data_IF_499822841559
#
_entry.id   IF_499822841559
#
_cell.length_a   1.000
_cell.length_b   1.000
_cell.length_c   1.000
_cell.angle_alpha   90.00
_cell.angle_beta   90.00
_cell.angle_gamma   90.00
#
_symmetry.space_group_name_H-M   'P 1'
#
loop_
_entity.id
_entity.type
_entity.pdbx_description
1 polymer ?
#
# COMPACT_ATOMS: atom_id res chain seq x y z
N UNK A 1 19.23 19.69 27.76
CA UNK A 1 18.55 20.32 26.73
C UNK A 1 19.10 19.62 25.44
N UNK A 2 18.34 18.97 24.76
CA UNK A 2 18.57 18.33 23.64
C UNK A 2 18.76 19.16 22.72
N UNK A 3 20.24 19.38 21.80
CA UNK A 3 20.51 19.67 20.84
C UNK A 3 19.90 19.58 19.48
N UNK A 4 19.18 20.07 19.01
CA UNK A 4 18.40 20.32 17.53
C UNK A 4 19.45 19.87 16.72
N UNK A 5 19.76 18.43 16.46
CA UNK A 5 20.08 17.84 14.86
C UNK A 5 19.86 18.60 13.80
N UNK A 6 20.04 19.70 13.07
CA UNK A 6 19.97 20.04 11.75
C UNK A 6 20.10 19.46 10.79
N UNK A 7 19.87 18.18 10.52
CA UNK A 7 19.96 17.22 9.22
C UNK A 7 20.58 17.89 8.38
N UNK A 8 21.79 18.17 8.10
CA UNK A 8 22.36 18.23 6.94
C UNK A 8 21.70 17.35 5.78
N UNK A 9 20.65 18.20 4.77
CA UNK A 9 20.64 17.67 3.41
C UNK A 9 21.72 17.35 3.15
N UNK A 10 22.18 15.98 2.46
CA UNK A 10 23.80 15.89 1.90
C UNK A 10 23.03 15.61 0.66
N UNK A 11 23.54 16.41 -0.23
CA UNK A 11 23.53 16.64 -1.81
C UNK A 11 24.31 15.49 -2.14
N UNK A 12 23.79 14.10 -2.55
CA UNK A 12 24.18 13.06 -2.97
C UNK A 12 24.32 13.23 -4.45
N UNK A 13 24.96 12.66 -5.07
CA UNK A 13 24.90 12.90 -6.87
C UNK A 13 24.85 11.15 -6.95
N UNK A 14 24.13 10.65 -8.16
CA UNK A 14 24.36 9.66 -8.10
C UNK A 14 24.56 9.24 -9.54
N UNK A 15 25.24 8.37 -10.46
CA UNK A 15 25.64 7.74 -11.87
C UNK A 15 24.38 7.73 -12.42
N UNK A 16 24.26 7.43 -13.99
CA UNK A 16 23.68 7.21 -15.31
C UNK A 16 23.32 6.09 -14.47
N UNK A 17 24.07 4.97 -14.54
CA UNK A 17 23.57 3.56 -14.36
C UNK A 17 22.69 3.16 -13.11
N UNK A 18 22.57 4.05 -12.00
CA UNK A 18 21.50 4.16 -10.72
C UNK A 18 20.61 4.61 -11.20
N UNK A 19 20.94 5.86 -12.08
CA UNK A 19 19.45 6.73 -12.52
C UNK A 19 18.67 6.05 -13.34
N UNK A 20 18.79 4.58 -13.94
CA UNK A 20 18.74 3.96 -15.38
C UNK A 20 17.74 3.19 -14.27
N UNK A 21 18.58 2.46 -13.52
CA UNK A 21 17.81 1.51 -12.13
C UNK A 21 17.04 2.21 -11.81
N UNK A 22 16.98 3.16 -11.30
CA UNK A 22 15.79 3.77 -10.12
C UNK A 22 14.62 4.14 -11.09
N UNK A 23 14.22 4.90 -11.86
CA UNK A 23 13.78 4.98 -13.22
C UNK A 23 13.39 4.23 -13.71
N UNK A 24 14.00 2.75 -14.35
CA UNK A 24 13.37 1.88 -14.94
C UNK A 24 13.55 2.08 -16.80
N UNK A 25 14.58 3.53 -16.59
CA UNK A 25 14.08 4.21 -18.42
C UNK A 25 15.84 3.57 -18.98
N UNK A 26 15.10 3.17 -20.54
CA UNK A 26 16.00 2.67 -21.40
C UNK A 26 17.15 4.15 -21.46
N UNK A 27 18.55 3.95 -22.10
CA UNK A 27 19.46 5.02 -21.77
C UNK A 27 18.68 6.26 -23.19
N UNK A 28 17.94 5.85 -24.22
CA UNK A 28 17.61 6.28 -25.15
C UNK A 28 16.44 6.90 -24.90
N UNK A 29 14.94 6.37 -23.90
CA UNK A 29 14.12 7.46 -23.62
C UNK A 29 15.00 8.62 -22.48
N UNK A 30 15.97 8.15 -22.07
CA UNK A 30 15.91 9.65 -20.75
C UNK A 30 16.78 10.39 -21.80
N UNK A 31 17.50 10.29 -22.57
CA UNK A 31 18.11 11.37 -23.67
C UNK A 31 16.96 12.12 -24.45
N UNK A 32 15.57 11.18 -25.05
CA UNK A 32 14.54 12.01 -25.68
C UNK A 32 13.88 12.59 -24.39
N UNK A 33 13.84 12.45 -23.01
CA UNK A 33 13.40 13.36 -22.05
C UNK A 33 14.42 14.70 -21.53
N UNK A 34 15.65 14.51 -21.78
CA UNK A 34 16.51 15.36 -21.62
C UNK A 34 16.29 16.83 -22.72
N UNK A 35 16.18 16.07 -23.90
CA UNK A 35 15.95 16.97 -25.00
C UNK A 35 14.83 17.75 -24.68
N UNK A 36 13.76 17.61 -24.28
CA UNK A 36 12.15 17.96 -23.89
C UNK A 36 12.33 18.22 -22.69
N UNK A 37 13.46 18.81 -21.85
CA UNK A 37 13.21 19.48 -20.68
C UNK A 37 12.50 18.66 -19.81
N UNK A 38 12.09 17.49 -19.99
CA UNK A 38 11.29 16.96 -19.35
C UNK A 38 11.89 15.59 -18.05
N UNK A 39 13.17 15.71 -18.02
CA UNK A 39 13.66 15.26 -16.71
C UNK A 39 14.89 16.47 -16.31
N UNK A 40 15.02 16.07 -15.18
CA UNK A 40 16.43 16.89 -14.88
C UNK A 40 17.52 17.08 -15.14
N UNK A 41 17.85 17.83 -15.39
CA UNK A 41 19.79 17.98 -16.34
C UNK A 41 20.97 17.22 -15.38
N UNK A 42 21.74 16.58 -15.84
CA UNK A 42 22.58 16.27 -15.26
C UNK A 42 23.88 17.27 -14.89
N UNK A 43 24.22 17.15 -13.72
CA UNK A 43 25.93 17.90 -13.32
C UNK A 43 27.11 16.93 -13.50
N UNK A 44 27.83 17.79 -14.01
CA UNK A 44 29.16 17.59 -14.27
C UNK A 44 29.82 16.62 -12.72
N UNK A 45 30.13 15.70 -12.71
CA UNK A 45 31.04 15.18 -11.64
C UNK A 45 32.86 15.17 -11.91
N UNK A 46 33.02 15.21 -13.27
CA UNK A 46 34.50 15.12 -13.57
C UNK A 46 34.12 15.59 -15.18
N UNK A 47 35.28 15.76 -15.72
CA UNK A 47 35.66 15.88 -17.55
C UNK A 47 34.79 14.66 -17.86
N UNK A 48 34.77 13.36 -17.49
CA UNK A 48 34.20 12.73 -18.36
C UNK A 48 33.33 12.04 -17.60
N UNK A 49 32.73 12.59 -16.61
CA UNK A 49 31.62 11.88 -15.72
C UNK A 49 30.68 12.55 -15.35
N UNK A 50 29.06 12.50 -15.47
CA UNK A 50 27.82 12.97 -15.75
C UNK A 50 27.32 12.09 -14.28
N UNK A 51 26.62 13.40 -13.25
CA UNK A 51 25.59 12.61 -12.39
C UNK A 51 24.76 13.44 -12.39
N UNK A 52 23.40 12.81 -11.57
CA UNK A 52 22.04 13.71 -11.06
C UNK A 52 22.04 13.46 -9.69
N UNK A 53 21.88 14.98 -9.02
CA UNK A 53 21.61 14.96 -7.76
C UNK A 53 20.35 14.19 -7.45
N UNK A 54 20.41 13.21 -6.62
CA UNK A 54 19.45 12.15 -5.97
C UNK A 54 18.15 12.67 -6.06
N UNK A 55 17.97 14.46 -4.98
CA UNK A 55 16.59 14.75 -4.91
C UNK A 55 16.19 14.93 -5.67
N UNK A 56 16.62 15.25 -7.03
CA UNK A 56 16.35 15.39 -8.11
C UNK A 56 15.70 14.55 -8.84
N UNK A 57 16.14 13.60 -8.91
CA UNK A 57 15.55 11.97 -9.43
C UNK A 57 14.13 11.79 -8.43
N UNK A 58 14.38 11.79 -7.17
CA UNK A 58 13.42 11.57 -6.22
C UNK A 58 12.15 12.35 -6.78
N UNK A 59 12.17 14.01 -7.00
CA UNK A 59 11.24 14.49 -7.19
C UNK A 59 10.70 14.32 -8.45
N UNK A 60 11.38 14.19 -9.46
CA UNK A 60 10.77 13.97 -11.08
C UNK A 60 10.23 12.16 -10.81
N UNK A 61 10.69 11.89 -10.30
CA UNK A 61 9.47 10.99 -9.99
C UNK A 61 8.51 10.63 -9.40
N UNK A 62 8.18 11.05 -7.93
CA UNK A 62 7.50 11.78 -7.33
C UNK A 62 6.60 12.80 -8.66
N UNK A 63 6.97 13.83 -9.03
CA UNK A 63 6.53 14.48 -9.99
C UNK A 63 6.08 13.81 -11.23
N UNK A 64 6.77 12.95 -11.78
CA UNK A 64 6.26 12.26 -12.89
C UNK A 64 5.17 11.27 -12.26
N UNK A 65 4.52 10.47 -11.41
CA UNK A 65 3.62 9.73 -10.67
C UNK A 65 2.46 11.35 -10.34
N UNK A 66 2.79 12.04 -10.11
CA UNK A 66 1.60 13.17 -9.75
C UNK A 66 1.19 13.62 -11.35
N UNK A 67 1.97 13.94 -12.50
CA UNK A 67 1.45 14.07 -13.40
C UNK A 67 0.78 12.88 -14.23
N UNK A 68 1.40 11.89 -13.88
CA UNK A 68 0.51 10.46 -14.61
C UNK A 68 -0.94 10.46 -13.79
N UNK A 69 -0.94 10.70 -12.55
CA UNK A 69 -2.01 10.69 -11.99
C UNK A 69 -3.31 12.04 -12.21
N UNK A 70 -2.88 12.90 -12.76
CA UNK A 70 -3.19 14.28 -12.99
C UNK A 70 -3.83 13.71 -14.10
N UNK A 71 -3.24 13.17 -14.98
CA UNK A 71 -3.62 13.01 -16.64
C UNK A 71 -4.60 11.78 -17.02
N UNK A 72 -4.21 10.91 -15.79
CA UNK A 72 -4.59 9.40 -16.47
C UNK A 72 -5.42 8.63 -15.00
N UNK A 73 -6.55 8.08 -14.87
CA UNK A 73 -7.21 7.23 -14.50
C UNK A 73 -7.23 7.07 -12.65
N UNK A 74 -7.77 6.95 -12.14
CA UNK A 74 -8.13 6.48 -10.72
C UNK A 74 -7.21 6.09 -9.83
N UNK A 75 -6.61 5.99 -8.52
CA UNK A 75 -5.22 5.75 -8.19
C UNK A 75 -5.46 4.18 -7.65
N UNK A 76 -4.11 3.51 -8.12
CA UNK A 76 -4.61 2.03 -7.97
C UNK A 76 -4.29 2.17 -6.18
N UNK A 77 -4.72 1.12 -5.47
CA UNK A 77 -5.07 0.83 -4.37
C UNK A 77 -4.82 -0.37 -3.73
N UNK A 78 -3.89 -0.31 -3.18
CA UNK A 78 -3.85 -1.99 -2.33
C UNK A 78 -4.21 -1.95 -0.67
N UNK A 79 -5.14 -3.26 -0.33
CA UNK A 79 -5.80 -2.81 1.01
C UNK A 79 -4.92 -3.86 1.92
N UNK A 80 -3.90 -3.56 2.48
CA UNK A 80 -3.11 -4.12 3.57
C UNK A 80 -4.05 -4.83 4.43
N UNK A 81 -3.92 -6.15 4.98
CA UNK A 81 -4.20 -7.11 5.75
C UNK A 81 -4.44 -8.00 5.35
N UNK A 82 -4.78 -9.24 6.54
CA UNK A 82 -5.01 -10.58 6.52
C UNK A 82 -6.45 -10.73 5.79
N UNK A 83 -6.50 -11.52 4.44
CA UNK A 83 -7.68 -11.93 3.85
C UNK A 83 -8.25 -13.18 3.84
N UNK A 84 -9.57 -13.21 4.52
CA UNK A 84 -10.23 -14.66 4.66
C UNK A 84 -9.85 -15.26 6.27
N UNK A 85 -11.50 -15.30 6.41
CA UNK A 85 -11.50 -16.66 7.30
C UNK A 85 -12.95 -16.60 7.27
N UNK A 86 -13.03 -18.19 7.65
CA UNK A 86 -15.02 -18.16 7.82
C UNK A 86 -15.82 -17.24 7.99
N UNK A 87 -16.69 -17.14 7.15
CA UNK A 87 -17.83 -16.23 7.31
C UNK A 87 -18.61 -16.06 8.56
N UNK A 88 -18.21 -17.26 9.39
CA UNK A 88 -19.14 -16.84 10.37
C UNK A 88 -17.78 -16.34 11.77
N UNK A 89 -18.55 -14.77 11.82
CA UNK A 89 -18.22 -13.89 13.27
C UNK A 89 -17.90 -14.52 14.38
N UNK A 90 -17.43 -15.49 14.77
CA UNK A 90 -16.86 -16.31 16.79
C UNK A 90 -15.81 -17.42 16.09
N UNK A 91 -14.46 -17.16 16.49
CA UNK A 91 -14.11 -18.04 16.96
C UNK A 91 -14.58 -17.96 19.17
N UNK A 92 -14.86 -18.99 19.21
CA UNK A 92 -15.08 -18.48 21.15
C UNK A 92 -14.01 -18.00 21.88
N UNK A 93 -13.22 -18.49 21.45
CA UNK A 93 -11.53 -18.63 21.84
C UNK A 93 -10.41 -17.67 21.41
N UNK A 94 -10.50 -17.46 20.06
CA UNK A 94 -9.77 -16.88 19.39
C UNK A 94 -9.15 -15.05 20.04
N UNK A 95 -9.04 -15.03 20.94
CA UNK A 95 -8.33 -13.49 21.28
C UNK A 95 -7.05 -13.25 19.91
N UNK A 96 -7.47 -12.48 19.18
CA UNK A 96 -7.01 -11.11 18.43
C UNK A 96 -6.50 -11.97 17.11
N UNK A 97 -7.23 -11.56 16.02
CA UNK A 97 -6.42 -11.11 14.65
C UNK A 97 -6.48 -10.12 14.05
N UNK A 98 -5.99 -8.95 13.09
CA UNK A 98 -6.28 -7.93 12.34
C UNK A 98 -7.33 -8.30 10.94
N UNK A 99 -8.36 -7.67 11.65
CA UNK A 99 -9.47 -8.06 10.17
C UNK A 99 -9.82 -7.03 9.38
N UNK A 100 -10.28 -7.11 8.34
CA UNK A 100 -10.02 -6.23 6.78
C UNK A 100 -10.48 -5.09 6.79
N UNK A 101 -10.20 -4.47 6.77
CA UNK A 101 -10.15 -2.46 6.14
C UNK A 101 -11.26 -2.94 4.69
N UNK A 102 -10.96 -3.85 4.06
CA UNK A 102 -11.82 -4.29 2.80
C UNK A 102 -12.29 -5.79 2.52
N UNK A 103 -14.13 -5.52 2.28
CA UNK A 103 -14.42 -6.76 2.28
C UNK A 103 -14.34 -7.27 0.37
N UNK A 104 -13.71 -8.05 0.35
CA UNK A 104 -12.89 -8.68 -1.27
C UNK A 104 -13.83 -9.33 -1.52
N UNK A 105 -14.98 -9.34 -0.66
CA UNK A 105 -16.21 -10.53 -1.30
C UNK A 105 -16.87 -9.47 -2.21
N UNK A 106 -16.80 -8.49 -2.34
CA UNK A 106 -17.13 -7.43 -3.43
C UNK A 106 -16.39 -7.36 -4.50
N UNK A 107 -15.07 -7.78 -4.53
CA UNK A 107 -13.97 -7.72 -5.87
C UNK A 107 -14.35 -9.11 -6.77
N UNK A 108 -14.94 -8.86 -7.81
CA UNK A 108 -14.80 -10.23 -8.82
C UNK A 108 -14.01 -10.37 -9.21
N UNK A 109 -12.77 -9.73 -8.87
CA UNK A 109 -11.22 -10.24 -9.34
C UNK A 109 -10.89 -11.19 -8.60
N UNK A 110 -10.47 -11.98 -9.76
CA UNK A 110 -10.21 -13.57 -9.21
C UNK A 110 -8.39 -13.49 -9.90
N UNK A 111 -7.52 -14.01 -8.82
CA UNK A 111 -6.37 -14.57 -8.95
C UNK A 111 -6.17 -15.98 -8.87
N UNK A 112 -4.89 -16.56 -10.14
CA UNK A 112 -5.21 -17.45 -10.09
C UNK A 112 -3.59 -18.05 -9.35
N UNK A 113 -3.61 -18.97 -7.73
CA UNK A 113 -2.54 -19.26 -7.99
C UNK A 113 -1.91 -20.91 -8.08
N UNK A 114 -2.14 -20.54 -9.40
CA UNK A 114 -1.60 -21.77 -10.34
C UNK A 114 -0.48 -22.52 -10.68
N UNK A 115 -0.28 -23.65 -10.38
CA UNK A 115 0.97 -24.55 -10.65
C UNK A 115 1.57 -24.17 -11.42
N UNK A 116 3.20 -24.15 -11.48
CA UNK A 116 4.37 -24.07 -12.28
C UNK A 116 3.50 -24.67 -13.65
N UNK A 117 3.37 -23.65 -14.30
CA UNK A 117 4.31 -23.78 -16.00
C UNK A 117 3.62 -22.69 -17.16
N UNK A 118 4.65 -21.61 -17.25
CA UNK A 118 4.49 -20.65 -18.71
C UNK A 118 5.36 -19.95 -17.89
N UNK A 119 6.21 -19.23 -18.49
CA UNK A 119 6.94 -18.09 -18.23
C UNK A 119 6.15 -16.63 -18.28
N UNK A 120 4.63 -16.44 -18.15
CA UNK A 120 4.40 -15.62 -17.58
C UNK A 120 3.19 -15.43 -16.75
N UNK A 121 3.55 -16.01 -15.79
CA UNK A 121 3.02 -16.05 -14.09
C UNK A 121 2.33 -15.11 -13.49
N UNK A 122 0.85 -14.61 -14.24
CA UNK A 122 0.15 -12.86 -13.63
C UNK A 122 -0.61 -13.96 -12.30
N UNK A 123 0.07 -13.79 -11.18
CA UNK A 123 -0.66 -13.98 -10.14
C UNK A 123 -2.05 -13.99 -9.54
N UNK A 124 -2.24 -12.32 -9.54
CA UNK A 124 -3.26 -11.37 -9.45
C UNK A 124 -3.96 -11.09 -10.38
N UNK A 125 -5.59 -10.45 -10.19
CA UNK A 125 -6.24 -10.23 -11.03
C UNK A 125 -5.64 -8.73 -11.38
N UNK A 126 -6.02 -8.10 -12.53
CA UNK A 126 -6.27 -6.70 -13.20
C UNK A 126 -6.80 -5.77 -11.51
N UNK A 127 -6.29 -4.60 -11.81
CA UNK A 127 -7.10 -4.03 -11.12
C UNK A 127 -8.49 -3.68 -11.18
N UNK A 128 -10.04 -3.63 -10.55
CA UNK A 128 -10.86 -3.29 -10.77
C UNK A 128 -11.56 -1.82 -10.09
N UNK A 129 -12.00 -1.41 -11.17
CA UNK A 129 -12.64 -0.20 -10.20
C UNK A 129 -13.72 -0.31 -9.05
N UNK A 130 -13.40 0.54 -8.19
CA UNK A 130 -14.06 0.36 -6.61
C UNK A 130 -14.15 1.51 -6.16
N UNK A 131 -15.77 1.77 -5.06
CA UNK A 131 -15.53 2.82 -4.02
C UNK A 131 -15.74 2.54 -2.92
N UNK A 132 -15.04 3.04 -2.06
CA UNK A 132 -15.24 3.04 -0.72
C UNK A 132 -16.70 2.91 0.31
N UNK A 133 -16.95 2.33 1.31
CA UNK A 133 -18.46 1.71 1.39
C UNK A 133 -18.56 3.19 1.84
N UNK A 134 -20.18 3.56 1.46
CA UNK A 134 -20.57 4.96 1.65
C UNK A 134 -20.60 6.40 1.73
N UNK A 135 -19.42 5.88 0.31
CA UNK A 135 -18.60 7.57 -0.22
C UNK A 135 -19.14 7.38 -1.77
N UNK A 136 -18.29 8.41 -2.03
CA UNK A 136 -18.29 8.51 -3.95
C UNK A 136 -16.77 8.44 -4.15
N UNK A 137 -16.09 8.01 -3.47
CA UNK A 137 -14.21 8.16 -3.87
C UNK A 137 -13.84 6.66 -4.35
N UNK A 138 -13.72 6.96 -5.63
CA UNK A 138 -13.64 5.45 -6.55
C UNK A 138 -11.71 5.39 -6.71
N UNK A 139 -11.89 4.53 -7.10
CA UNK A 139 -10.02 3.89 -6.69
C UNK A 139 -10.17 2.54 -7.76
N UNK A 140 -8.84 2.26 -8.20
CA UNK A 140 -8.62 1.18 -9.01
C UNK A 140 -7.90 -0.06 -7.94
N UNK A 141 -8.69 -1.28 -7.56
CA UNK A 141 -8.42 -2.22 -6.23
C UNK A 141 -7.40 -2.86 -6.74
N UNK A 142 -6.47 -2.74 -5.93
CA UNK A 142 -5.17 -3.93 -6.50
C UNK A 142 -5.13 -5.42 -5.83
N UNK A 143 -5.61 -5.16 -4.44
CA UNK A 143 -5.95 -6.65 -3.87
C UNK A 143 -5.75 -5.97 -2.66
N UNK A 144 -5.48 -7.42 -1.56
CA UNK A 144 -5.24 -8.58 -1.76
C UNK A 144 -6.94 -9.23 -2.87
N UNK A 145 -6.29 -10.10 -3.43
CA UNK A 145 -7.50 -10.46 -4.75
C UNK A 145 -7.72 -11.82 -4.02
N UNK A 146 -9.03 -12.36 -4.50
CA UNK A 146 -10.01 -13.46 -4.20
C UNK A 146 -9.12 -14.68 -4.52
N UNK A 147 -8.58 -15.84 -4.31
CA UNK A 147 -8.16 -16.72 -4.59
C UNK A 147 -9.51 -17.41 -5.89
N UNK A 148 -8.88 -18.46 -7.09
CA UNK A 148 -9.44 -19.47 -7.70
C UNK A 148 -9.69 -20.66 -7.00
N UNK A 149 -10.23 -20.68 -6.61
CA UNK A 149 -11.07 -22.18 -5.51
C UNK A 149 -11.22 -21.67 -3.93
N UNK A 150 -12.11 -21.08 -3.57
CA UNK A 150 -12.04 -21.13 -2.09
C UNK A 150 -11.80 -22.20 -1.44
N UNK A 151 -10.70 -22.16 -0.91
CA UNK A 151 -10.11 -23.18 0.02
C UNK A 151 -10.57 -23.07 1.78
N UNK A 152 -11.48 -23.83 1.98
CA UNK A 152 -11.60 -23.70 3.88
C UNK A 152 -12.38 -22.36 3.94
N UNK A 153 -13.11 -21.18 3.15
CA UNK A 153 -13.29 -20.12 3.41
C UNK A 153 -12.55 -18.84 3.32
N UNK A 154 -11.32 -19.31 3.05
CA UNK A 154 -10.07 -18.00 3.41
C UNK A 154 -9.91 -17.51 1.49
N UNK A 155 -10.26 -16.28 1.79
CA UNK A 155 -10.71 -15.25 0.51
C UNK A 155 -9.19 -15.35 -0.85
N UNK A 156 -8.05 -15.52 0.47
CA UNK A 156 -7.17 -15.97 -0.80
C UNK A 156 -6.67 -16.87 -0.78
N UNK A 157 -7.29 -18.18 -0.67
CA UNK A 157 -7.20 -19.75 -0.72
C UNK A 157 -6.07 -20.21 0.17
N UNK A 158 -5.56 -19.53 1.00
CA UNK A 158 -4.23 -20.01 1.82
C UNK A 158 -4.20 -19.78 3.66
N UNK A 159 -4.18 -20.85 4.28
CA UNK A 159 -4.43 -20.55 6.03
C UNK A 159 -2.60 -20.75 6.30
N UNK A 160 -2.34 -20.96 7.39
CA UNK A 160 -1.03 -21.23 8.46
C UNK A 160 -0.98 -22.59 8.04
N UNK A 161 -1.86 -23.81 7.73
CA UNK A 161 -1.76 -25.07 7.45
C UNK A 161 -1.43 -25.16 6.15
N UNK A 162 -1.47 -24.32 5.25
CA UNK A 162 -1.55 -24.45 3.74
C UNK A 162 -0.06 -25.15 3.52
N UNK A 163 0.30 -25.71 2.41
CA UNK A 163 1.45 -26.12 1.91
C UNK A 163 2.33 -25.00 1.57
N UNK A 164 3.42 -24.63 1.60
CA UNK A 164 4.29 -23.36 1.54
C UNK A 164 4.28 -22.52 -0.01
N UNK A 165 4.32 -23.94 -1.28
CA UNK A 165 4.17 -23.74 -1.75
C UNK A 165 3.20 -22.46 -2.32
N UNK A 166 1.97 -22.40 -2.00
CA UNK A 166 0.69 -21.94 -1.52
C UNK A 166 0.85 -20.42 -1.12
N UNK A 167 1.80 -20.51 -0.09
CA UNK A 167 1.84 -19.47 1.19
C UNK A 167 2.84 -18.55 0.06
N UNK A 168 3.85 -19.16 -0.27
CA UNK A 168 4.63 -18.62 -0.90
C UNK A 168 4.09 -18.01 -2.48
N UNK A 169 2.86 -18.16 -3.04
CA UNK A 169 2.66 -17.74 -4.30
C UNK A 169 1.39 -16.54 -3.84
N UNK A 170 1.01 -17.18 -2.52
CA UNK A 170 0.30 -15.81 -2.15
C UNK A 170 0.97 -14.44 -1.40
N UNK A 171 2.03 -14.70 -1.70
CA UNK A 171 3.21 -13.85 -0.65
C UNK A 171 3.78 -13.01 -2.01
N UNK A 172 4.05 -13.62 -2.97
CA UNK A 172 3.73 -13.01 -4.28
C UNK A 172 3.35 -12.17 -5.25
N UNK A 173 1.99 -12.62 -5.09
CA UNK A 173 0.83 -12.10 -5.37
C UNK A 173 1.16 -10.61 -4.45
N UNK A 174 1.06 -10.57 -2.84
CA UNK A 174 1.03 -9.54 -2.09
C UNK A 174 1.80 -8.64 -2.58
N UNK A 175 2.72 -9.05 -2.47
CA UNK A 175 4.33 -8.07 -3.68
C UNK A 175 4.52 -7.37 -4.83
N UNK A 176 3.41 -8.43 -5.74
CA UNK A 176 3.00 -7.82 -7.46
C UNK A 176 1.63 -6.79 -6.46
N UNK A 177 0.96 -7.06 -6.17
CA UNK A 177 -0.42 -5.87 -5.81
C UNK A 177 0.20 -4.87 -5.27
N UNK A 178 0.94 -4.84 -3.84
CA UNK A 178 1.57 -3.42 -3.79
C UNK A 178 2.23 -2.78 -4.87
N UNK A 179 3.39 -3.57 -5.89
CA UNK A 179 4.64 -2.82 -6.37
C UNK A 179 3.80 -2.25 -7.22
N UNK A 180 2.56 -2.46 -8.11
CA UNK A 180 1.44 -1.99 -9.05
C UNK A 180 1.08 -0.49 -8.37
N UNK A 181 0.63 -1.04 -7.07
CA UNK A 181 -0.49 0.40 -6.07
C UNK A 181 0.41 1.69 -6.42
N UNK A 182 -0.51 2.55 -6.39
CA UNK A 182 0.49 4.04 -5.94
C UNK A 182 0.03 4.27 -4.52
N UNK A 183 -0.81 3.76 -3.67
CA UNK A 183 -1.43 3.85 -2.47
C UNK A 183 -1.67 2.21 -1.92
N UNK A 184 -0.99 1.84 -0.42
CA UNK A 184 -1.38 1.35 0.41
C UNK A 184 -2.47 1.47 1.68
N UNK A 185 -3.30 1.07 1.82
CA UNK A 185 -4.25 1.62 3.18
C UNK A 185 -3.76 0.38 4.41
N UNK A 186 -3.53 0.35 5.29
CA UNK A 186 -4.18 -0.36 6.30
C UNK A 186 -4.62 0.00 7.42
N UNK A 187 -5.76 -0.95 7.92
CA UNK A 187 -6.55 -0.97 8.91
C UNK A 187 -5.89 -1.53 9.90
N UNK A 188 -5.26 -1.22 11.10
CA UNK A 188 -5.28 -2.07 12.82
C UNK A 188 -5.84 -1.84 13.52
N UNK A 189 -6.47 -2.97 13.91
CA UNK A 189 -7.37 -3.16 14.66
C UNK A 189 -7.12 -4.15 15.78
N UNK A 190 -5.95 -4.91 15.78
CA UNK A 190 -5.07 -5.64 16.76
C UNK A 190 -3.48 -5.06 16.39
N UNK A 191 -2.87 -6.72 17.61
CA UNK A 191 -1.42 -6.55 17.77
C UNK A 191 -0.94 -7.52 16.75
N UNK A 192 -1.60 -8.56 16.18
CA UNK A 192 -1.15 -9.61 15.35
C UNK A 192 -1.48 -9.38 14.26
N UNK A 193 -0.42 -8.26 13.92
CA UNK A 193 -1.29 -7.50 12.27
C UNK A 193 0.32 -7.89 11.47
N UNK A 194 1.34 -8.74 11.73
CA UNK A 194 2.21 -9.46 11.22
C UNK A 194 2.78 -9.17 9.95
N UNK A 195 1.37 -9.85 9.13
CA UNK A 195 1.23 -9.55 7.84
C UNK A 195 1.35 -8.53 7.12
N UNK A 196 0.53 -7.50 7.83
CA UNK A 196 0.19 -6.41 7.36
C UNK A 196 1.54 -5.29 7.59
N UNK A 197 1.94 -5.57 8.71
CA UNK A 197 3.10 -4.44 9.14
C UNK A 197 4.72 -5.13 7.99
N UNK A 198 4.52 -6.22 7.42
CA UNK A 198 6.15 -6.53 6.41
C UNK A 198 4.53 -5.71 5.36
N UNK A 199 3.54 -5.85 4.92
CA UNK A 199 3.33 -4.90 4.00
C UNK A 199 3.38 -3.87 4.22
N UNK A 200 3.12 -2.92 5.32
CA UNK A 200 3.21 -1.48 5.31
C UNK A 200 5.19 -1.43 4.96
N UNK A 201 5.79 -2.32 5.52
CA UNK A 201 7.41 -2.10 5.17
C UNK A 201 7.40 -1.86 3.76
N UNK A 202 7.01 -3.30 3.48
CA UNK A 202 7.58 -3.18 2.07
C UNK A 202 6.83 -2.15 0.73
N UNK A 203 5.64 -1.74 1.76
CA UNK A 203 5.04 -0.42 0.60
C UNK A 203 5.90 0.78 0.64
N UNK A 204 6.64 1.07 2.21
CA UNK A 204 7.33 1.98 1.67
C UNK A 204 9.00 1.77 1.63
N UNK A 205 9.71 0.74 1.80
CA UNK A 205 10.81 0.42 1.02
C UNK A 205 10.87 0.64 -0.95
N UNK A 206 9.10 0.85 -1.48
CA UNK A 206 9.33 0.78 -2.94
C UNK A 206 8.25 1.86 -2.96
N UNK A 207 8.42 2.73 -2.20
CA UNK A 207 8.20 4.23 -2.19
C UNK A 207 6.83 4.35 -2.36
N UNK A 208 6.00 3.25 -1.96
CA UNK A 208 4.19 3.95 -2.37
C UNK A 208 4.41 4.70 -0.90
N UNK A 209 2.79 5.66 -1.18
CA UNK A 209 2.25 6.30 -0.19
C UNK A 209 1.54 5.18 0.71
N UNK A 210 1.27 5.36 2.15
CA UNK A 210 1.15 4.19 3.10
C UNK A 210 0.17 5.12 4.31
N UNK A 211 -1.27 4.57 3.92
CA UNK A 211 -2.32 5.52 4.98
C UNK A 211 -2.47 4.48 6.41
N UNK A 212 -1.99 4.86 7.52
CA UNK A 212 -2.49 3.59 8.40
C UNK A 212 -3.76 4.49 9.32
N UNK A 213 -4.53 3.60 9.66
CA UNK A 213 -6.10 3.47 10.51
C UNK A 213 -5.76 2.64 11.00
N UNK A 214 -5.52 3.19 12.88
CA UNK A 214 -6.01 2.52 14.04
C UNK A 214 -7.35 2.59 14.41
N UNK A 215 -7.70 1.55 15.03
CA UNK A 215 -9.01 1.38 15.88
C UNK A 215 -8.53 1.84 17.07
N UNK A 216 -9.56 2.54 17.41
CA UNK A 216 -9.47 2.62 19.25
C UNK A 216 -9.56 1.13 20.20
N UNK A 217 -9.59 0.08 19.89
CA UNK A 217 -9.65 -1.01 20.68
C UNK A 217 -7.69 -1.42 20.68
N UNK A 218 -6.76 -0.59 20.15
CA UNK A 218 -5.78 -0.78 19.97
C UNK A 218 -4.99 0.12 21.54
N UNK A 219 -6.15 0.91 22.35
CA UNK A 219 -5.74 2.27 22.82
C UNK A 219 -6.63 1.78 24.44
N UNK A 220 -6.88 0.29 24.39
CA UNK A 220 -7.64 0.18 25.52
C UNK A 220 -6.60 -0.85 26.02
N UNK A 221 -7.15 -0.97 27.77
CA UNK A 221 -6.26 -2.01 28.23
C UNK A 221 -6.83 -3.54 27.71
N UNK A 222 -6.02 -4.26 28.12
CA UNK A 222 -4.28 -4.81 28.62
C UNK A 222 -3.40 -4.11 28.08
N UNK A 223 -3.91 -3.65 26.53
CA UNK A 223 -3.25 -3.26 25.30
C UNK A 223 -2.53 -1.69 25.06
N UNK A 224 -3.24 -1.04 26.06
CA UNK A 224 -2.56 0.08 26.94
C UNK A 224 -1.74 0.41 28.00
N UNK A 225 -0.58 -0.27 27.69
CA UNK A 225 0.77 0.20 28.19
C UNK A 225 1.89 0.81 27.64
N UNK A 226 1.01 2.22 26.60
CA UNK A 226 1.87 2.93 26.71
C UNK A 226 2.94 3.27 25.81
N UNK A 227 2.45 2.41 24.08
CA UNK A 227 3.27 2.26 22.93
C UNK A 227 4.14 1.08 22.92
N UNK A 228 4.08 0.06 24.07
CA UNK A 228 4.70 -1.28 24.35
C UNK A 228 4.02 -2.31 23.43
N UNK A 229 3.29 -1.75 22.38
CA UNK A 229 2.49 -2.35 21.28
C UNK A 229 3.30 -3.03 20.09
N UNK A 230 4.69 -2.28 20.31
CA UNK A 230 5.30 -2.84 18.73
C UNK A 230 5.20 -1.96 17.36
N UNK A 231 3.72 -1.47 17.45
CA UNK A 231 3.09 -0.96 16.15
C UNK A 231 3.49 0.45 15.80
N UNK A 232 4.31 1.33 16.66
CA UNK A 232 4.84 2.66 16.27
C UNK A 232 5.25 2.68 15.72
N UNK A 233 6.35 1.48 14.88
CA UNK A 233 7.26 1.64 13.77
C UNK A 233 6.31 1.43 12.44
N UNK A 234 5.46 0.85 12.05
CA UNK A 234 4.63 0.78 11.22
C UNK A 234 3.52 2.24 11.30
N UNK A 235 3.31 2.40 12.25
CA UNK A 235 2.49 4.02 11.68
C UNK A 235 3.34 5.08 12.00
N UNK A 236 4.72 5.41 12.35
CA UNK A 236 5.66 6.25 11.87
C UNK A 236 6.30 5.61 10.24
N UNK A 237 5.90 5.14 9.92
CA UNK A 237 5.96 4.38 8.20
C UNK A 237 4.82 5.30 7.54
N UNK A 238 3.64 5.66 7.79
CA UNK A 238 3.14 6.18 7.58
C UNK A 238 3.03 7.67 7.05
N UNK A 239 2.48 7.76 5.62
CA UNK A 239 2.30 9.37 5.68
C UNK A 239 1.35 9.84 5.72
N UNK A 240 0.30 8.95 6.14
CA UNK A 240 -0.73 9.55 6.71
C UNK A 240 -1.59 8.41 7.98
N UNK A 241 -1.71 8.65 9.23
CA UNK A 241 -1.50 8.18 10.38
C UNK A 241 -3.41 8.39 10.72
N UNK A 242 -4.34 7.73 10.89
CA UNK A 242 -5.27 8.45 11.21
C UNK A 242 -6.26 7.35 12.59
N UNK A 243 -5.73 7.83 13.98
CA UNK A 243 -6.98 7.17 15.40
C UNK A 243 -8.03 7.58 14.91
N UNK A 244 -8.98 6.59 15.14
CA UNK A 244 -10.04 6.31 15.17
C UNK A 244 -10.79 7.00 16.19
N UNK A 245 -11.94 7.52 16.55
CA UNK A 245 -12.12 7.76 17.99
C UNK A 245 -13.01 6.58 18.55
N UNK A 246 -12.74 6.17 20.17
CA UNK A 246 -13.48 6.09 20.84
C UNK A 246 -14.92 6.46 20.86
N UNK A 247 -15.97 5.94 20.87
CA UNK A 247 -17.24 6.54 20.91
C UNK A 247 -17.70 5.21 21.63
N UNK A 248 -18.27 5.84 23.01
CA UNK A 248 -19.47 4.44 23.83
C UNK A 248 -20.12 3.95 22.62
N UNK A 249 -20.75 2.95 22.92
CA UNK A 249 -21.57 2.19 22.17
C UNK A 249 -21.50 1.80 20.43
N UNK A 250 -19.84 2.25 20.00
CA UNK A 250 -19.45 1.81 18.95
C UNK A 250 -19.26 0.03 18.60
N UNK A 251 -19.43 0.07 17.39
CA UNK A 251 -19.09 -1.16 17.38
C UNK A 251 -17.72 -1.86 16.20
N UNK A 252 -17.52 -2.99 15.94
CA UNK A 252 -16.46 -3.31 15.15
C UNK A 252 -16.94 -2.91 13.26
N UNK A 253 -18.08 -2.79 13.45
CA UNK A 253 -18.55 -2.62 12.01
C UNK A 253 -18.61 -0.86 11.69
N UNK A 254 -18.80 -0.48 13.72
CA UNK A 254 -18.94 1.17 12.98
C UNK A 254 -17.49 1.85 13.05
N UNK A 255 -16.37 1.55 13.08
CA UNK A 255 -14.82 1.37 13.07
C UNK A 255 -14.50 0.94 11.69
N UNK A 256 -15.08 0.37 11.07
CA UNK A 256 -15.11 -0.21 9.78
C UNK A 256 -15.34 0.99 8.80
N UNK A 257 -16.32 1.37 9.03
CA UNK A 257 -17.30 2.26 8.33
C UNK A 257 -16.68 3.89 8.16
N UNK A 258 -15.99 4.08 9.36
CA UNK A 258 -15.51 4.99 9.59
C UNK A 258 -13.72 5.26 9.40
N UNK A 259 -13.08 3.92 9.56
CA UNK A 259 -12.14 3.48 8.55
C UNK A 259 -12.16 4.15 6.80
N UNK A 260 -13.24 3.92 6.13
CA UNK A 260 -13.60 3.82 4.70
C UNK A 260 -13.61 5.29 4.64
N UNK A 261 -14.49 5.69 5.40
CA UNK A 261 -14.68 7.42 5.07
C UNK A 261 -13.45 8.09 4.85
N UNK A 262 -12.23 8.15 6.43
CA UNK A 262 -11.10 8.12 6.56
C UNK A 262 -9.96 8.13 5.38
N UNK A 263 -9.89 7.04 5.16
CA UNK A 263 -9.26 6.44 3.46
C UNK A 263 -10.01 7.10 2.67
N UNK A 264 -10.98 7.27 2.58
CA UNK A 264 -11.50 8.22 1.01
C UNK A 264 -11.58 9.45 0.98
N UNK A 265 -11.79 10.40 2.41
CA UNK A 265 -10.99 11.85 2.33
C UNK A 265 -9.37 12.02 2.06
N UNK A 266 -8.69 10.99 2.97
CA UNK A 266 -7.03 11.63 2.16
C UNK A 266 -6.58 10.80 0.82
N UNK A 267 -7.71 9.96 0.30
CA UNK A 267 -7.59 9.52 -1.02
C UNK A 267 -8.06 10.92 -1.62
N UNK A 268 -9.05 11.61 -1.68
CA UNK A 268 -9.89 12.17 -1.99
C UNK A 268 -8.72 13.84 -2.49
N UNK A 269 -8.32 13.98 -1.00
CA UNK A 269 -7.22 15.26 -0.83
C UNK A 269 -5.59 14.76 -1.62
N UNK A 270 -5.53 13.78 -2.27
CA UNK A 270 -4.02 13.43 -2.73
C UNK A 270 -4.71 13.48 -4.08
N UNK A 271 -6.13 12.96 -4.66
CA UNK A 271 -6.27 12.74 -5.85
C UNK A 271 -7.81 13.07 -6.27
N UNK A 272 -7.92 14.25 -6.22
CA UNK A 272 -9.21 15.22 -6.33
C UNK A 272 -10.23 14.71 -7.35
N UNK A 273 -9.36 14.26 -8.54
CA UNK A 273 -10.47 13.31 -9.39
C UNK A 273 -10.94 12.35 -9.40
N UNK A 274 -10.91 11.89 -7.94
CA UNK A 274 -11.61 10.54 -7.56
C UNK A 274 -12.86 10.10 -7.34
N UNK A 275 -13.56 11.44 -6.91
CA UNK A 275 -14.82 11.66 -6.67
C UNK A 275 -15.29 11.96 -7.86
N UNK A 276 -16.90 10.81 -7.61
CA UNK A 276 -17.57 10.30 -8.62
C UNK A 276 -18.57 11.71 -8.87
N UNK A 277 -18.68 12.64 -9.60
CA UNK A 277 -19.87 13.90 -10.11
C UNK A 277 -20.95 12.95 -9.63
N UNK A 278 -21.89 13.54 -9.11
CA UNK A 278 -23.30 12.78 -9.32
C UNK A 278 -23.95 12.73 -10.74
N UNK A 279 -24.75 11.95 -11.20
CA UNK A 279 -25.39 11.79 -12.47
C UNK A 279 -26.26 13.29 -13.09
#
# INVERSE_FOLDING_TARGET
>A
MPRKSTLRSTKHVIPMDEVLARTALSKSTLYKLLRQDKFPHPTPMSNRSIGWFEVDVENWLQGSKANRQANLALPVIYMAGKMGGPEDNQKPDSHFSCWRIFDVSRSSARGNLGTESSETDVLIAPPQEMVFHGTRTRFMYSGPWKAQGIDHGYLNGVSSSSPDRAQNAAYRGALQGISRADVVVAYLEDLEAYGTLVEIGYARATNKRVIVITSPALHKPPLNNGWGSGLWFAIRAADRHIELPDRPDSTPKDHWRLAHAHAAMTISEWYPNTIAHAP
#
